data_IF_299720323800
#
_entry.id   IF_299720323800
#
_cell.length_a   1.000
_cell.length_b   1.000
_cell.length_c   1.000
_cell.angle_alpha   90.00
_cell.angle_beta   90.00
_cell.angle_gamma   90.00
#
_symmetry.space_group_name_H-M   'P 1'
#
loop_
_entity.id
_entity.type
_entity.pdbx_description
1 polymer ?
#
# COMPACT_ATOMS: atom_id res chain seq x y z
N UNK A 1 -6.95 16.12 -17.64
CA UNK A 1 -6.35 14.91 -17.37
C UNK A 1 -7.15 14.03 -18.05
N UNK A 2 -6.01 13.10 -18.39
CA UNK A 2 -5.78 11.86 -19.68
C UNK A 2 -6.49 10.60 -18.88
N UNK A 3 -7.61 9.77 -19.36
CA UNK A 3 -8.00 8.95 -19.03
C UNK A 3 -7.93 7.70 -20.06
N UNK A 4 -7.60 6.89 -19.40
CA UNK A 4 -7.08 5.59 -20.14
C UNK A 4 -8.01 4.26 -19.20
N UNK A 5 -8.88 3.57 -19.92
CA UNK A 5 -9.64 2.86 -19.71
C UNK A 5 -8.69 1.50 -19.53
N UNK A 6 -9.02 0.70 -18.19
CA UNK A 6 -8.25 -0.57 -18.07
C UNK A 6 -8.75 -1.42 -18.36
N UNK A 7 -9.92 -1.62 -18.53
CA UNK A 7 -11.37 -2.46 -19.27
C UNK A 7 -12.17 -1.83 -20.48
N UNK A 8 -12.09 -2.43 -21.83
CA UNK A 8 -12.89 -2.01 -22.34
C UNK A 8 -14.46 -2.43 -22.37
N UNK A 9 -15.12 -3.76 -21.30
CA UNK A 9 -15.78 -4.50 -21.17
C UNK A 9 -15.49 -5.56 -21.91
N UNK A 10 -14.42 -5.79 -22.07
CA UNK A 10 -13.88 -7.34 -22.79
C UNK A 10 -13.22 -8.52 -21.42
N UNK A 11 -14.26 -9.50 -21.47
CA UNK A 11 -13.87 -10.40 -20.69
C UNK A 11 -12.52 -11.30 -20.94
N UNK A 12 -11.74 -11.45 -21.99
CA UNK A 12 -11.14 -11.90 -22.30
C UNK A 12 -9.65 -11.34 -22.00
N UNK A 13 -9.68 -9.86 -21.30
CA UNK A 13 -8.45 -9.56 -20.94
C UNK A 13 -7.99 -10.09 -19.69
N UNK A 14 -8.80 -10.37 -18.98
CA UNK A 14 -8.22 -10.97 -17.47
C UNK A 14 -7.20 -11.93 -17.50
N UNK A 15 -6.19 -12.10 -18.42
CA UNK A 15 -5.22 -13.11 -18.22
C UNK A 15 -4.22 -12.49 -19.24
N UNK A 16 -3.75 -11.46 -19.01
CA UNK A 16 -2.80 -10.66 -20.02
C UNK A 16 -1.81 -11.80 -19.96
N UNK A 17 -1.16 -11.78 -20.93
CA UNK A 17 0.37 -12.86 -20.85
C UNK A 17 1.03 -11.58 -20.70
N UNK A 18 2.49 -12.53 -20.40
CA UNK A 18 3.58 -11.47 -20.35
C UNK A 18 4.13 -11.13 -20.70
N UNK A 19 4.19 -11.30 -21.91
CA UNK A 19 4.60 -10.34 -22.84
C UNK A 19 3.54 -8.65 -23.19
N UNK A 20 2.18 -8.84 -23.09
CA UNK A 20 1.31 -7.86 -23.17
C UNK A 20 1.71 -6.70 -22.13
N UNK A 21 1.95 -7.42 -20.66
CA UNK A 21 2.23 -6.83 -19.31
C UNK A 21 3.05 -5.81 -19.47
N UNK A 22 4.49 -6.29 -20.39
CA UNK A 22 6.13 -5.84 -19.96
C UNK A 22 5.55 -4.95 -21.03
N UNK A 23 4.37 -4.99 -21.85
CA UNK A 23 4.12 -3.88 -22.91
C UNK A 23 3.93 -2.67 -22.25
N UNK A 24 2.71 -3.23 -22.23
CA UNK A 24 1.64 -2.45 -21.56
C UNK A 24 2.58 -1.32 -19.95
N UNK A 25 3.68 -1.88 -18.88
CA UNK A 25 4.20 -1.21 -17.96
C UNK A 25 5.38 -0.75 -18.51
N UNK A 26 5.95 -0.74 -19.55
CA UNK A 26 7.11 0.30 -20.90
C UNK A 26 6.15 1.21 -21.17
N UNK A 27 4.91 1.12 -22.26
CA UNK A 27 4.09 2.44 -22.20
C UNK A 27 3.64 3.19 -21.03
N UNK A 28 3.34 2.79 -20.19
CA UNK A 28 3.17 3.58 -18.90
C UNK A 28 4.47 4.58 -18.39
N UNK A 29 5.36 4.11 -18.01
CA UNK A 29 6.37 4.77 -17.94
C UNK A 29 6.97 5.80 -18.95
N UNK A 30 6.56 5.62 -20.17
CA UNK A 30 6.46 6.20 -21.38
C UNK A 30 5.99 7.47 -21.49
N UNK A 31 4.66 7.67 -21.09
CA UNK A 31 3.97 8.63 -20.82
C UNK A 31 4.40 10.04 -20.27
N UNK A 32 4.21 10.90 -21.86
CA UNK A 32 4.55 12.10 -21.72
C UNK A 32 3.59 13.00 -20.56
N UNK A 33 3.83 12.27 -18.98
CA UNK A 33 2.97 12.67 -18.23
C UNK A 33 3.68 13.39 -16.86
N UNK A 34 3.68 14.20 -16.10
CA UNK A 34 4.31 14.77 -14.71
C UNK A 34 4.06 13.57 -13.60
N UNK A 35 2.95 13.42 -13.73
CA UNK A 35 1.96 12.08 -12.96
C UNK A 35 1.22 11.19 -13.65
N UNK A 36 1.38 9.56 -13.32
CA UNK A 36 0.71 8.77 -13.83
C UNK A 36 0.24 8.20 -12.55
N UNK A 37 -1.28 8.38 -12.28
CA UNK A 37 -1.77 7.55 -11.53
C UNK A 37 -2.58 6.11 -12.17
N UNK A 38 -1.83 4.88 -11.81
CA UNK A 38 -2.60 3.89 -11.79
C UNK A 38 -3.43 3.17 -10.80
N UNK A 39 -4.46 2.98 -11.20
CA UNK A 39 -5.30 2.39 -10.70
C UNK A 39 -5.42 1.07 -10.55
N UNK A 40 -5.57 0.61 -9.18
CA UNK A 40 -5.02 -1.15 -8.82
C UNK A 40 -5.97 -2.14 -8.63
N UNK A 41 -6.79 -3.22 -8.57
CA UNK A 41 -7.82 -4.13 -8.60
C UNK A 41 -7.47 -4.02 -7.23
N UNK A 42 -8.04 -4.33 -6.09
CA UNK A 42 -7.83 -5.39 -4.88
C UNK A 42 -7.45 -6.85 -4.78
N UNK A 43 -6.82 -6.78 -3.48
CA UNK A 43 -6.44 -8.33 -3.81
C UNK A 43 -4.46 -8.44 -3.91
N UNK A 44 -4.29 -9.58 -3.91
CA UNK A 44 -2.38 -9.98 -4.48
C UNK A 44 -2.82 -10.53 -5.89
N UNK A 45 -3.28 -10.00 -6.68
CA UNK A 45 -3.17 -10.73 -7.79
C UNK A 45 -1.84 -10.82 -8.29
N UNK A 46 -1.25 -11.81 -9.65
CA UNK A 46 0.24 -11.12 -10.26
C UNK A 46 -0.03 -10.14 -10.95
N UNK A 47 -1.07 -10.15 -11.96
CA UNK A 47 -1.10 -8.33 -12.24
C UNK A 47 -0.97 -7.41 -11.55
N UNK A 48 -1.50 -7.36 -10.14
CA UNK A 48 -1.79 -6.26 -9.25
C UNK A 48 -0.09 -6.16 -8.59
N UNK A 49 0.59 -7.12 -8.17
CA UNK A 49 1.64 -7.25 -7.78
C UNK A 49 2.47 -6.41 -8.57
N UNK A 50 2.09 -7.13 -9.69
CA UNK A 50 3.84 -6.85 -11.31
C UNK A 50 3.59 -5.18 -11.30
N UNK A 51 1.99 -4.36 -11.55
CA UNK A 51 2.22 -3.39 -11.78
C UNK A 51 2.49 -2.62 -10.78
N UNK A 52 2.01 -2.65 -8.85
CA UNK A 52 2.27 -1.72 -8.00
C UNK A 52 4.00 -1.80 -7.95
N UNK A 53 4.70 -3.08 -8.25
CA UNK A 53 6.41 -2.50 -8.77
C UNK A 53 6.76 -2.01 -9.71
N UNK A 54 5.81 -1.06 -10.53
CA UNK A 54 6.13 -0.08 -11.03
C UNK A 54 6.63 1.42 -10.02
N UNK A 55 6.23 1.55 -9.02
CA UNK A 55 6.42 2.55 -8.11
C UNK A 55 6.57 1.87 -6.83
N UNK A 56 8.45 1.69 -6.64
CA UNK A 56 9.09 1.59 -5.21
C UNK A 56 8.00 1.88 -3.93
N UNK A 57 7.44 3.25 -4.54
CA UNK A 57 6.74 4.29 -3.19
C UNK A 57 5.47 4.01 -3.54
N UNK A 58 5.08 3.08 -4.35
CA UNK A 58 3.41 2.62 -4.41
C UNK A 58 2.59 3.02 -3.05
N UNK A 59 1.46 3.44 -3.52
CA UNK A 59 0.52 4.04 -2.26
C UNK A 59 -0.43 2.72 -1.92
N UNK A 60 -0.63 2.48 -0.95
CA UNK A 60 -1.52 1.33 -0.91
C UNK A 60 -2.74 2.09 0.65
N UNK A 61 -3.88 1.75 0.37
CA UNK A 61 -4.89 2.35 0.77
C UNK A 61 -6.04 1.13 1.84
N UNK A 62 -5.56 1.44 2.91
CA UNK A 62 -6.53 0.23 3.92
C UNK A 62 -7.25 1.12 5.28
N UNK A 63 -8.11 0.50 5.51
CA UNK A 63 -9.07 1.12 6.40
C UNK A 63 -8.44 0.48 8.28
N UNK A 64 -8.39 0.84 9.22
CA UNK A 64 -7.68 0.41 10.34
C UNK A 64 -8.48 -1.14 10.89
N UNK A 65 -9.52 -1.35 9.97
CA UNK A 65 -10.43 -2.49 10.89
C UNK A 65 -8.86 -3.90 10.41
N UNK A 66 -9.22 -5.11 11.48
CA UNK A 66 -8.38 -6.15 11.25
C UNK A 66 -8.27 -6.75 10.46
N UNK A 67 -9.33 -7.14 9.84
CA UNK A 67 -9.38 -8.17 8.48
C UNK A 67 -9.02 -7.41 7.25
N UNK A 68 -8.97 -5.77 7.39
CA UNK A 68 -8.06 -4.91 6.44
C UNK A 68 -6.45 -4.87 6.69
N UNK A 69 -6.28 -4.85 8.23
CA UNK A 69 -4.83 -4.69 8.19
C UNK A 69 -4.36 -6.46 8.12
N UNK A 70 -5.22 -7.31 7.83
CA UNK A 70 -4.32 -8.98 7.24
C UNK A 70 -4.45 -8.73 6.47
N UNK A 71 -4.94 -8.10 5.21
CA UNK A 71 -5.28 -8.14 4.31
C UNK A 71 -4.01 -7.55 3.44
N UNK A 72 -3.46 -6.18 4.18
CA UNK A 72 -2.73 -5.54 3.76
C UNK A 72 -1.28 -6.44 4.12
N UNK A 73 -1.09 -7.01 5.50
CA UNK A 73 0.41 -7.67 5.56
C UNK A 73 0.01 -8.84 4.77
N UNK A 74 -0.59 -9.39 4.26
CA UNK A 74 -1.14 -10.73 3.08
C UNK A 74 -0.43 -10.03 1.93
N UNK A 75 -0.89 -8.90 1.42
CA UNK A 75 -0.61 -7.90 0.38
C UNK A 75 0.71 -7.80 0.02
N UNK A 76 1.41 -7.08 1.51
CA UNK A 76 2.87 -6.96 1.07
C UNK A 76 3.54 -8.36 1.26
N UNK A 77 3.60 -9.52 2.03
CA UNK A 77 4.17 -10.84 1.93
C UNK A 77 4.07 -11.15 0.66
N UNK A 78 2.93 -11.31 -0.16
CA UNK A 78 2.78 -11.82 -1.67
C UNK A 78 3.68 -10.93 -2.33
N UNK A 79 3.65 -9.81 -2.44
CA UNK A 79 4.46 -8.61 -2.88
C UNK A 79 5.70 -8.70 -3.06
N UNK A 80 6.88 -8.94 -1.90
CA UNK A 80 8.15 -8.81 -1.91
C UNK A 80 8.14 -10.57 -2.55
N UNK A 81 7.75 -11.39 -1.69
CA UNK A 81 7.73 -12.77 -2.62
C UNK A 81 7.61 -12.60 -4.23
N UNK A 82 7.27 -11.54 -4.62
CA UNK A 82 7.00 -11.80 -6.27
C UNK A 82 8.06 -11.20 -6.86
N UNK A 83 8.76 -10.07 -5.98
CA UNK A 83 9.86 -9.26 -6.37
C UNK A 83 10.96 -10.07 -6.38
N UNK A 84 11.44 -11.03 -5.25
CA UNK A 84 12.33 -12.14 -5.03
C UNK A 84 12.45 -13.03 -6.20
N UNK A 85 10.94 -13.22 -6.52
CA UNK A 85 10.90 -14.66 -7.33
C UNK A 85 11.38 -13.90 -8.44
N UNK A 86 10.83 -12.82 -9.14
CA UNK A 86 11.88 -12.24 -10.49
C UNK A 86 12.99 -12.16 -10.61
N UNK A 87 13.63 -11.79 -9.58
CA UNK A 87 15.39 -11.82 -9.36
C UNK A 87 15.74 -12.99 -9.70
N UNK A 88 15.20 -14.11 -9.17
CA UNK A 88 15.78 -15.40 -8.49
C UNK A 88 15.53 -16.15 -10.03
N UNK A 89 14.91 -15.40 -10.83
CA UNK A 89 14.24 -16.38 -12.02
C UNK A 89 14.93 -16.95 -13.42
N UNK A 90 15.90 -16.86 -13.57
CA UNK A 90 16.86 -17.46 -13.94
C UNK A 90 17.76 -18.54 -13.48
N UNK A 91 17.46 -18.60 -12.17
CA UNK A 91 18.53 -19.60 -11.36
C UNK A 91 17.90 -20.64 -10.87
N UNK A 92 17.73 -21.70 -11.20
CA UNK A 92 16.32 -22.88 -11.26
C UNK A 92 16.68 -23.45 -9.20
N UNK A 93 18.25 -23.63 -8.62
CA UNK A 93 18.38 -23.60 -7.53
C UNK A 93 17.63 -22.59 -6.36
N UNK A 94 18.22 -21.79 -6.39
CA UNK A 94 17.42 -20.60 -5.98
C UNK A 94 15.68 -19.91 -5.89
N UNK A 95 15.09 -20.39 -7.10
CA UNK A 95 14.02 -20.89 -7.26
C UNK A 95 13.13 -21.62 -6.25
N UNK A 96 13.70 -22.88 -6.39
CA UNK A 96 13.10 -23.79 -5.78
C UNK A 96 12.90 -23.38 -3.70
N UNK A 97 13.80 -22.96 -3.53
CA UNK A 97 14.27 -22.48 -2.09
C UNK A 97 13.22 -21.26 -2.00
N UNK A 98 12.39 -19.71 -2.64
CA UNK A 98 11.98 -19.24 -2.95
C UNK A 98 10.23 -20.34 -2.64
N UNK A 99 9.92 -21.19 -3.85
CA UNK A 99 9.01 -21.93 -3.73
C UNK A 99 8.59 -22.56 -2.25
N UNK A 100 9.25 -22.91 -2.02
CA UNK A 100 9.70 -23.79 -0.87
C UNK A 100 8.97 -22.73 0.46
N UNK A 101 9.86 -21.52 0.44
CA UNK A 101 9.45 -20.81 1.35
C UNK A 101 7.59 -19.84 1.39
N UNK A 102 6.87 -20.18 0.24
CA UNK A 102 5.75 -19.64 -0.26
C UNK A 102 5.03 -20.66 -0.17
N UNK A 103 5.02 -21.86 -0.09
CA UNK A 103 4.21 -23.55 0.21
C UNK A 103 4.23 -23.94 1.55
N UNK A 104 5.28 -23.02 2.50
CA UNK A 104 5.32 -23.59 3.60
C UNK A 104 4.00 -23.74 4.32
N UNK A 105 3.92 -24.68 5.18
CA UNK A 105 2.51 -25.20 6.01
C UNK A 105 2.20 -24.38 6.82
N UNK A 106 1.04 -23.70 6.93
CA UNK A 106 0.42 -23.20 8.33
C UNK A 106 1.61 -23.33 9.48
N UNK A 107 1.72 -24.34 9.98
CA UNK A 107 2.38 -24.57 11.08
C UNK A 107 3.82 -25.02 11.56
N UNK A 108 4.46 -23.98 9.94
CA UNK A 108 5.39 -24.23 10.14
C UNK A 108 6.16 -23.04 11.09
N UNK A 109 7.63 -22.60 11.24
CA UNK A 109 8.55 -21.40 12.02
C UNK A 109 7.64 -20.05 11.22
N UNK A 110 7.65 -19.53 11.00
CA UNK A 110 6.69 -18.08 10.26
C UNK A 110 8.27 -17.72 9.37
N UNK A 111 8.91 -17.62 8.07
CA UNK A 111 10.51 -17.48 8.05
C UNK A 111 9.98 -15.95 7.76
N UNK A 112 11.23 -14.87 8.11
CA UNK A 112 11.37 -14.03 7.61
C UNK A 112 12.15 -13.68 6.40
N UNK A 113 11.95 -12.56 5.59
CA UNK A 113 12.48 -12.18 4.53
C UNK A 113 14.08 -12.57 4.52
N UNK A 114 14.27 -12.19 5.18
CA UNK A 114 16.22 -12.17 6.01
C UNK A 114 16.33 -13.83 6.12
N UNK A 115 16.09 -14.97 6.52
CA UNK A 115 15.96 -15.97 6.75
C UNK A 115 15.97 -16.57 5.01
N UNK A 116 15.31 -15.73 4.28
CA UNK A 116 14.98 -16.51 2.73
C UNK A 116 16.47 -15.89 2.41
N UNK A 117 16.78 -14.62 2.52
CA UNK A 117 17.78 -14.24 1.84
C UNK A 117 18.73 -14.95 2.75
N UNK A 118 19.24 -15.16 3.46
CA UNK A 118 20.25 -15.99 4.65
C UNK A 118 20.42 -17.15 3.60
N UNK A 119 19.24 -17.63 2.92
CA UNK A 119 19.08 -18.89 2.63
C UNK A 119 19.69 -19.07 1.25
N UNK A 120 19.31 -18.16 0.31
CA UNK A 120 19.88 -17.99 -0.86
C UNK A 120 21.35 -17.01 -1.26
N UNK A 121 21.98 -16.34 -0.34
CA UNK A 121 22.82 -16.26 -0.12
C UNK A 121 24.41 -17.59 0.86
N UNK A 122 23.37 -18.21 0.86
CA UNK A 122 24.19 -19.53 1.01
C UNK A 122 24.68 -20.63 -0.24
N UNK A 123 23.79 -20.30 -1.08
CA UNK A 123 23.97 -21.12 -2.79
C UNK A 123 24.54 -19.86 -3.39
N UNK A 124 24.50 -18.89 -3.62
CA UNK A 124 25.01 -17.33 -3.93
C UNK A 124 24.88 -15.91 -3.55
N UNK A 125 25.76 -16.24 -2.71
CA UNK A 125 25.97 -14.43 -2.16
C UNK A 125 25.79 -12.88 -2.69
N UNK A 126 25.79 -13.32 -4.46
CA UNK A 126 25.78 -12.16 -5.13
C UNK A 126 23.92 -11.93 -5.23
N UNK A 127 23.30 -13.00 -5.45
CA UNK A 127 21.58 -12.82 -5.55
C UNK A 127 21.23 -12.53 -3.98
N UNK A 128 21.90 -13.10 -2.93
CA UNK A 128 21.77 -11.89 -1.95
C UNK A 128 21.75 -11.09 -1.12
N UNK A 129 23.23 -9.92 -2.10
CA UNK A 129 22.92 -8.89 -1.80
C UNK A 129 22.10 -7.86 -3.43
N UNK A 130 21.96 -8.69 -4.19
CA UNK A 130 20.77 -8.09 -5.05
C UNK A 130 19.61 -7.90 -4.34
N UNK A 131 19.52 -9.12 -3.67
CA UNK A 131 18.15 -9.09 -2.75
C UNK A 131 17.93 -7.77 -1.37
N UNK A 132 18.90 -7.93 -1.09
CA UNK A 132 18.85 -7.27 0.12
C UNK A 132 18.89 -6.00 -0.58
N UNK A 133 19.54 -4.76 -1.78
CA UNK A 133 19.43 -4.05 -2.65
C UNK A 133 18.14 -3.83 -2.94
N UNK A 134 17.48 -4.51 -3.77
CA UNK A 134 16.35 -4.63 -3.78
C UNK A 134 15.18 -4.31 -2.99
N UNK A 135 15.22 -4.96 -1.69
CA UNK A 135 14.21 -4.53 -0.19
C UNK A 135 14.58 -3.41 0.35
N UNK A 136 15.99 -2.95 0.39
CA UNK A 136 16.04 -1.50 0.74
C UNK A 136 15.82 -0.10 -0.45
N UNK A 137 15.32 -0.73 -1.53
CA UNK A 137 14.88 -0.05 -2.47
C UNK A 137 13.11 0.09 -2.25
N UNK A 138 12.44 -0.36 -1.47
CA UNK A 138 11.49 -0.46 -1.17
C UNK A 138 10.57 0.24 -0.17
N UNK A 139 9.84 1.31 -0.23
CA UNK A 139 9.17 2.19 1.14
C UNK A 139 7.39 2.38 0.45
N UNK A 140 6.64 1.32 0.55
CA UNK A 140 5.53 1.49 0.11
C UNK A 140 5.09 2.81 1.06
N UNK A 141 3.93 3.52 0.48
CA UNK A 141 3.14 4.40 1.17
C UNK A 141 1.70 3.85 1.40
N UNK A 142 1.01 4.03 2.87
CA UNK A 142 0.29 3.85 3.51
C UNK A 142 -0.63 4.48 3.94
N UNK A 143 -2.19 4.79 3.49
CA UNK A 143 -3.09 5.78 4.03
C UNK A 143 -3.75 4.92 4.40
N UNK A 144 -4.77 5.80 5.48
CA UNK A 144 -5.71 4.99 6.53
C UNK A 144 -6.86 5.71 6.19
N UNK A 145 -7.98 4.88 5.30
CA UNK A 145 -9.19 5.34 5.05
C UNK A 145 -10.10 4.88 5.70
N UNK A 146 -11.31 5.74 6.01
CA UNK A 146 -12.21 5.77 6.91
C UNK A 146 -12.13 5.56 8.48
N UNK A 147 -11.33 6.49 8.65
CA UNK A 147 -11.08 6.20 10.08
C UNK A 147 -11.66 6.93 11.23
N UNK A 148 -12.57 6.67 11.88
CA UNK A 148 -13.35 7.17 13.16
C UNK A 148 -12.52 8.51 13.77
N UNK A 149 -12.08 7.54 14.32
CA UNK A 149 -11.18 7.94 15.98
C UNK A 149 -9.66 8.04 15.92
N UNK A 150 -9.01 8.76 16.40
CA UNK A 150 -7.19 8.44 16.27
C UNK A 150 -6.79 7.51 16.85
N UNK A 151 -7.59 6.85 17.58
CA UNK A 151 -6.91 5.65 18.71
C UNK A 151 -7.16 4.78 17.77
N UNK A 152 -7.83 4.39 16.97
CA UNK A 152 -8.04 3.66 15.74
C UNK A 152 -6.59 3.20 15.26
N UNK A 153 -5.77 4.10 14.70
CA UNK A 153 -4.07 4.04 14.71
C UNK A 153 -2.89 3.85 16.08
N UNK A 154 -3.37 3.51 17.03
CA UNK A 154 -2.77 2.73 17.92
C UNK A 154 -1.98 1.43 17.09
N UNK A 155 -3.02 0.37 16.52
CA UNK A 155 -2.04 -0.60 15.85
C UNK A 155 -1.28 -0.76 14.72
N UNK A 156 -1.14 0.53 14.28
CA UNK A 156 -0.15 0.82 13.38
C UNK A 156 1.61 0.72 13.60
N UNK A 157 1.64 1.30 15.37
CA UNK A 157 2.98 0.40 15.69
C UNK A 157 3.19 -0.76 15.20
N UNK A 158 2.15 -1.70 15.97
CA UNK A 158 2.15 -3.67 15.61
C UNK A 158 2.55 -3.60 14.05
N UNK A 159 2.05 -2.44 13.23
CA UNK A 159 1.72 -2.82 11.87
C UNK A 159 3.13 -2.63 11.24
N UNK A 160 3.89 -1.41 11.51
CA UNK A 160 5.16 -0.67 10.90
C UNK A 160 6.34 -2.02 11.46
N UNK A 161 6.24 -2.60 13.28
CA UNK A 161 7.12 -3.21 13.44
C UNK A 161 7.01 -5.07 12.85
N UNK A 162 5.94 -5.33 12.39
CA UNK A 162 5.40 -6.92 11.75
C UNK A 162 6.29 -6.58 10.50
N UNK A 163 5.68 -5.33 10.05
CA UNK A 163 6.33 -5.15 8.29
C UNK A 163 8.12 -5.18 8.20
N UNK A 164 8.44 -4.57 9.14
CA UNK A 164 9.77 -4.42 9.16
C UNK A 164 10.64 -6.23 9.78
N UNK A 165 10.39 -6.36 10.92
CA UNK A 165 10.40 -7.42 11.15
C UNK A 165 10.49 -8.67 10.37
N UNK A 166 9.23 -9.02 9.88
CA UNK A 166 8.74 -10.33 9.10
C UNK A 166 9.51 -9.80 7.55
N UNK A 167 9.06 -9.16 7.01
CA UNK A 167 9.36 -8.70 5.39
C UNK A 167 10.48 -7.89 4.95
N UNK A 168 11.22 -7.49 6.17
CA UNK A 168 12.59 -6.38 5.68
C UNK A 168 12.11 -5.39 5.19
N UNK A 169 10.66 -4.41 5.52
CA UNK A 169 9.96 -3.97 5.05
C UNK A 169 10.01 -2.55 5.57
N UNK A 170 10.46 -1.28 5.03
CA UNK A 170 10.38 0.24 5.50
C UNK A 170 8.80 0.64 5.01
N UNK A 171 8.24 1.56 5.79
CA UNK A 171 6.86 2.16 5.19
C UNK A 171 6.70 3.14 5.63
N UNK A 172 5.57 4.22 4.79
CA UNK A 172 5.74 5.71 5.39
C UNK A 172 4.25 5.65 5.27
N UNK A 173 3.73 6.21 6.91
CA UNK A 173 2.61 6.60 6.84
C UNK A 173 2.19 7.48 6.44
N UNK A 174 1.46 7.68 5.28
CA UNK A 174 1.46 8.66 4.29
C UNK A 174 0.07 10.02 4.69
N UNK A 175 -0.68 8.66 4.89
CA UNK A 175 -2.24 9.89 5.78
C UNK A 175 -3.05 9.12 6.26
N UNK A 176 -3.92 10.03 6.53
CA UNK A 176 -5.28 9.27 7.35
C UNK A 176 -6.71 10.35 6.65
N UNK A 177 -7.50 9.41 6.50
CA UNK A 177 -8.90 9.99 5.69
C UNK A 177 -10.20 9.50 6.97
N UNK A 178 -10.95 10.81 7.15
CA UNK A 178 -11.90 10.52 8.32
C UNK A 178 -12.62 9.79 7.23
N UNK A 179 -13.45 9.10 8.20
CA UNK A 179 -14.87 8.33 7.79
C UNK A 179 -15.81 9.62 7.39
N UNK A 180 -16.58 9.86 6.47
CA UNK A 180 -17.56 10.81 5.99
C UNK A 180 -18.62 10.21 5.65
N UNK A 181 -19.94 10.22 5.35
CA UNK A 181 -21.14 9.91 5.34
C UNK A 181 -21.20 10.05 3.16
N UNK A 182 -20.71 11.18 3.24
CA UNK A 182 -20.58 11.97 1.47
C UNK A 182 -20.24 11.07 0.58
N UNK A 183 -19.21 10.44 0.97
CA UNK A 183 -18.47 8.93 0.35
C UNK A 183 -19.20 8.06 -0.88
N UNK A 184 -20.34 7.88 0.08
CA UNK A 184 -21.14 7.14 0.15
C UNK A 184 -22.47 7.62 -0.85
N UNK A 185 -22.78 8.92 -0.47
CA UNK A 185 -23.96 10.04 -0.90
C UNK A 185 -22.78 9.99 -2.60
N UNK A 186 -22.16 10.39 -2.57
CA UNK A 186 -21.45 10.96 -3.53
C UNK A 186 -21.38 9.64 -4.86
N UNK A 187 -20.63 8.33 -4.45
CA UNK A 187 -20.92 7.04 -4.56
C UNK A 187 -21.75 6.65 -5.52
N UNK A 188 -23.09 6.67 -5.15
CA UNK A 188 -24.20 6.34 -5.65
C UNK A 188 -24.44 7.28 -6.74
N UNK A 189 -24.69 8.38 -6.87
CA UNK A 189 -24.53 9.76 -7.65
C UNK A 189 -23.96 9.29 -9.00
N UNK A 190 -22.59 8.21 -8.79
CA UNK A 190 -21.79 8.32 -10.16
C UNK A 190 -21.36 9.58 -10.72
N UNK A 191 -21.09 10.53 -9.54
CA UNK A 191 -20.19 11.76 -9.81
C UNK A 191 -19.11 11.48 -8.94
N UNK A 192 -17.72 12.10 -8.78
CA UNK A 192 -16.51 12.46 -8.66
C UNK A 192 -16.90 12.98 -7.44
N UNK A 193 -16.39 12.86 -5.94
CA UNK A 193 -16.24 13.77 -4.62
C UNK A 193 -15.96 15.20 -4.66
N UNK A 194 -14.81 15.65 -5.15
CA UNK A 194 -14.74 16.83 -5.50
C UNK A 194 -15.25 16.69 -7.55
N UNK A 195 -15.58 17.93 -7.99
CA UNK A 195 -16.14 18.83 -7.50
C UNK A 195 -17.03 19.31 -6.45
N UNK A 196 -18.21 17.70 -6.07
CA UNK A 196 -19.38 17.40 -5.88
C UNK A 196 -19.23 18.02 -4.59
N UNK A 197 -18.49 18.18 -3.51
CA UNK A 197 -18.83 18.26 -1.97
C UNK A 197 -17.33 19.06 -1.49
N UNK A 198 -16.97 20.34 -1.66
CA UNK A 198 -15.69 20.47 -2.18
C UNK A 198 -15.44 21.28 0.11
N UNK A 199 -16.27 21.26 1.12
CA UNK A 199 -16.05 21.34 2.57
C UNK A 199 -16.74 20.08 2.96
N UNK A 200 -16.36 18.95 2.54
CA UNK A 200 -16.37 17.48 2.98
C UNK A 200 -14.94 17.81 4.17
N UNK A 201 -15.51 16.58 5.16
CA UNK A 201 -14.12 16.37 6.11
C UNK A 201 -13.23 15.69 4.83
N UNK A 202 -13.58 14.33 4.17
CA UNK A 202 -13.11 13.52 3.22
C UNK A 202 -12.62 14.35 1.96
N UNK A 203 -13.27 15.47 1.48
CA UNK A 203 -12.98 16.43 0.61
C UNK A 203 -11.80 17.01 1.04
N UNK A 204 -11.43 17.70 2.18
CA UNK A 204 -10.09 18.49 2.84
C UNK A 204 -8.72 17.37 3.05
N UNK A 205 -9.36 16.29 3.05
CA UNK A 205 -8.49 15.03 3.44
C UNK A 205 -7.75 14.82 2.07
N UNK A 206 -8.67 14.62 1.12
CA UNK A 206 -8.33 14.09 -0.16
C UNK A 206 -7.14 15.40 -1.03
N UNK A 207 -7.59 16.81 -0.50
CA UNK A 207 -6.82 17.64 -0.75
C UNK A 207 -5.40 17.83 -0.37
N UNK A 208 -5.39 17.22 0.76
CA UNK A 208 -4.21 17.40 1.79
C UNK A 208 -3.26 16.52 1.70
N UNK A 209 -3.85 14.81 1.22
CA UNK A 209 -3.43 13.75 0.49
C UNK A 209 -2.52 14.55 -0.53
N UNK A 210 -3.22 14.88 -1.55
CA UNK A 210 -2.63 15.70 -2.96
C UNK A 210 -1.66 16.33 -2.98
N UNK A 211 -1.60 17.65 -1.42
CA UNK A 211 -0.21 18.45 -1.64
C UNK A 211 1.01 17.33 -1.09
N UNK A 212 0.56 16.68 -0.57
CA UNK A 212 1.57 15.74 0.23
C UNK A 212 2.19 14.97 -0.72
N UNK A 213 1.45 14.32 -1.95
CA UNK A 213 2.25 13.63 -2.78
C UNK A 213 2.70 14.48 -3.73
N UNK A 214 2.54 15.88 -4.07
CA UNK A 214 3.37 16.68 -4.91
C UNK A 214 4.23 16.67 -4.20
N UNK A 215 4.35 17.20 -2.94
CA UNK A 215 6.00 17.44 -2.37
C UNK A 215 6.93 16.26 -1.68
N UNK A 216 6.11 15.48 -1.48
CA UNK A 216 6.34 14.53 -0.78
C UNK A 216 6.79 13.08 -1.20
N UNK A 217 6.41 13.09 -2.45
CA UNK A 217 6.45 11.42 -2.75
C UNK A 217 7.74 10.95 -3.47
N UNK A 218 8.92 11.93 -3.96
CA UNK A 218 10.03 11.80 -4.35
C UNK A 218 11.05 11.07 -3.02
N UNK A 219 10.88 11.22 -1.87
CA UNK A 219 11.40 11.13 -0.60
C UNK A 219 10.78 10.47 0.57
N UNK A 220 11.59 9.71 1.15
CA UNK A 220 10.96 8.82 2.77
C UNK A 220 10.94 10.24 3.43
N UNK A 221 9.63 9.45 4.52
CA UNK A 221 9.75 10.66 5.68
C UNK A 221 9.66 9.95 7.17
N UNK A 222 10.64 10.75 7.47
CA UNK A 222 10.86 10.40 8.58
C UNK A 222 10.01 10.45 10.15
N UNK A 223 10.01 9.56 10.75
CA UNK A 223 8.93 9.34 11.85
C UNK A 223 7.54 9.43 11.22
N UNK A 224 7.12 8.87 10.19
CA UNK A 224 5.73 9.11 9.37
C UNK A 224 4.60 8.45 10.06
N UNK A 225 4.69 7.72 10.68
CA UNK A 225 3.95 7.14 11.87
C UNK A 225 3.55 7.72 12.82
N UNK A 226 4.56 8.63 13.69
CA UNK A 226 4.27 9.35 14.84
C UNK A 226 3.29 10.39 14.43
N UNK A 227 4.06 11.42 13.08
CA UNK A 227 3.54 12.40 12.62
C UNK A 227 1.95 12.28 11.98
N UNK A 228 1.61 11.17 11.53
CA UNK A 228 0.40 10.63 10.90
C UNK A 228 -0.46 10.94 12.37
N UNK A 229 -0.08 10.05 13.18
CA UNK A 229 -1.12 9.70 14.79
C UNK A 229 -1.22 11.44 15.58
N UNK A 230 -0.24 12.33 15.68
CA UNK A 230 -0.35 13.33 16.22
C UNK A 230 -1.25 14.41 15.05
N UNK A 231 -0.88 14.62 13.40
CA UNK A 231 -1.73 15.36 12.99
C UNK A 231 -2.88 15.00 12.68
N UNK A 232 -3.52 13.39 13.23
CA UNK A 232 -5.03 12.93 12.97
C UNK A 232 -5.50 13.52 14.29
N UNK A 233 -5.09 13.23 15.48
CA UNK A 233 -5.96 13.91 16.37
C UNK A 233 -5.63 15.28 16.57
N UNK A 234 -4.43 16.28 16.43
CA UNK A 234 -5.16 17.67 16.05
C UNK A 234 -6.23 18.31 15.26
N UNK A 235 -6.13 17.34 14.15
CA UNK A 235 -7.20 17.29 12.89
C UNK A 235 -8.59 16.71 13.64
N UNK A 236 -8.71 15.75 14.29
CA UNK A 236 -9.91 15.69 15.22
C UNK A 236 -10.62 16.51 16.39
N UNK A 237 -9.60 16.76 17.16
CA UNK A 237 -9.73 17.64 18.60
C UNK A 237 -10.45 19.16 17.85
N UNK A 238 -9.60 19.62 16.83
CA UNK A 238 -10.48 20.83 15.55
C UNK A 238 -11.53 20.28 15.73
N UNK A 239 -11.85 19.18 15.27
CA UNK A 239 -13.42 19.43 14.49
C UNK A 239 -14.34 18.94 15.89
N UNK A 240 -14.08 17.98 16.66
CA UNK A 240 -14.82 17.92 18.09
C UNK A 240 -14.88 19.57 18.67
N UNK A 241 -14.30 20.08 18.72
CA UNK A 241 -14.42 21.73 19.23
C UNK A 241 -15.33 22.61 18.44
N UNK A 242 -14.88 22.81 16.57
CA UNK A 242 -15.97 23.33 16.00
C UNK A 242 -17.61 22.75 15.72
N UNK A 243 -17.82 21.44 16.51
CA UNK A 243 -18.91 20.94 16.17
C UNK A 243 -19.66 21.17 18.02
N UNK A 244 -19.12 21.61 19.16
CA UNK A 244 -19.46 22.00 20.37
C UNK A 244 -19.21 20.63 21.18
N UNK A 245 -18.68 19.55 20.77
CA UNK A 245 -18.74 18.15 21.30
C UNK A 245 -17.91 17.90 21.93
N UNK A 246 -17.71 17.42 23.36
CA UNK A 246 -16.84 16.87 24.20
C UNK A 246 -15.91 15.97 24.09
N UNK A 247 -14.98 16.13 24.15
CA UNK A 247 -13.83 14.85 23.47
C UNK A 247 -13.28 13.51 24.33
N UNK A 248 -14.45 13.29 25.27
CA UNK A 248 -14.36 12.34 26.37
C UNK A 248 -14.98 11.12 26.21
N UNK A 249 -15.62 10.79 25.02
CA UNK A 249 -15.84 8.79 24.41
C UNK A 249 -15.07 8.77 24.23
N UNK A 250 -14.29 7.79 24.04
CA UNK A 250 -13.96 6.51 23.60
C UNK A 250 -14.21 5.46 22.96
N UNK A 251 -14.36 5.54 21.76
CA UNK A 251 -15.33 4.53 20.60
C UNK A 251 -14.73 2.62 21.24
N UNK A 252 -15.45 2.84 22.46
CA UNK A 252 -15.26 1.27 22.66
C UNK A 252 -17.28 0.84 23.44
N UNK A 253 -17.64 0.49 22.45
CA UNK A 253 -19.25 -0.07 22.50
C UNK A 253 -19.73 -0.07 20.73
N UNK A 254 -19.39 -0.78 20.21
CA UNK A 254 -20.58 -1.78 19.59
C UNK A 254 -19.41 -2.84 18.84
#
# INVERSE_FOLDING_TARGET
LGFLAGDGRNPFMANMTWAHKMRVMRAIERLPARYVLVDLGAGSSYNTLDFFSLAPRGLVVSTPELPAIMNLMAFFKNWILRNIAREVNRNEPLKKIVLGARNQPMRAPAWTVEDLISRISDVSPEYGERIRGLCRGFQPRLVFNMVEHPDELELLKNVEQSLKKRLSLDVDFFGCLFRDPVARRVAGSGRPLLPSSTESVLAEGIVRLADRLIRLWASPISDSRLRLVRSTEKEYRGRCAAAGVNDSEPASGR
#
